data_IF_458866939822
#
_entry.id   IF_458866939822
#
_cell.length_a   1.000
_cell.length_b   1.000
_cell.length_c   1.000
_cell.angle_alpha   90.00
_cell.angle_beta   90.00
_cell.angle_gamma   90.00
#
_symmetry.space_group_name_H-M   'P 1'
#
loop_
_entity.id
_entity.type
_entity.pdbx_description
1 polymer ?
#
# COMPACT_ATOMS: atom_id res chain seq x y z
N UNK A 1 -4.25 8.86 16.23
CA UNK A 1 -5.74 9.11 15.99
C UNK A 1 -6.88 7.93 16.16
N UNK A 2 -7.76 8.38 17.02
CA UNK A 2 -9.12 7.38 17.27
C UNK A 2 -10.10 7.79 16.35
N UNK A 3 -11.05 6.77 16.38
CA UNK A 3 -12.59 6.33 15.63
C UNK A 3 -13.54 7.65 15.96
N UNK A 4 -13.38 7.95 17.17
CA UNK A 4 -14.00 9.08 17.76
C UNK A 4 -13.46 10.23 16.83
N UNK A 5 -12.72 10.44 17.06
CA UNK A 5 -11.74 12.15 16.19
C UNK A 5 -12.20 11.95 14.71
N UNK A 6 -11.55 10.90 13.91
CA UNK A 6 -11.75 10.71 12.62
C UNK A 6 -13.57 10.79 12.07
N UNK A 7 -14.49 10.14 13.00
CA UNK A 7 -16.17 10.59 12.53
C UNK A 7 -16.61 11.70 12.77
N UNK A 8 -15.99 12.46 14.00
CA UNK A 8 -16.83 13.72 14.33
C UNK A 8 -16.72 14.54 12.90
N UNK A 9 -16.13 14.74 12.00
CA UNK A 9 -16.51 15.62 10.72
C UNK A 9 -18.21 15.28 10.08
N UNK A 10 -18.16 13.76 10.40
CA UNK A 10 -19.14 13.04 9.49
C UNK A 10 -20.07 12.79 10.25
N UNK A 11 -20.44 13.07 11.68
CA UNK A 11 -21.29 12.25 12.76
C UNK A 11 -22.64 12.66 12.58
N UNK A 12 -23.10 13.31 11.82
CA UNK A 12 -24.10 14.14 11.10
C UNK A 12 -24.69 14.04 9.89
N UNK A 13 -23.14 13.30 9.20
CA UNK A 13 -23.59 12.81 7.87
C UNK A 13 -24.55 11.26 7.48
N UNK A 14 -25.12 11.48 6.54
CA UNK A 14 -25.88 10.20 6.35
C UNK A 14 -25.44 8.36 6.65
N UNK A 15 -25.79 7.69 7.00
CA UNK A 15 -25.40 6.41 7.68
C UNK A 15 -24.45 5.29 6.94
N UNK A 16 -24.56 5.63 5.83
CA UNK A 16 -23.51 5.18 4.35
C UNK A 16 -22.54 5.91 4.81
N UNK A 17 -21.95 7.40 4.58
CA UNK A 17 -20.79 7.70 4.91
C UNK A 17 -20.44 7.43 6.10
N UNK A 18 -21.32 7.44 7.04
CA UNK A 18 -20.57 7.10 8.20
C UNK A 18 -19.88 5.46 8.24
N UNK A 19 -20.45 4.38 7.68
CA UNK A 19 -20.14 3.13 7.38
C UNK A 19 -18.91 2.89 6.63
N UNK A 20 -18.76 3.52 5.78
CA UNK A 20 -17.74 3.84 4.72
C UNK A 20 -16.06 4.34 5.21
N UNK A 21 -16.65 5.52 5.84
CA UNK A 21 -15.85 5.94 6.97
C UNK A 21 -14.95 5.18 8.13
N UNK A 22 -15.86 4.64 8.49
CA UNK A 22 -15.77 3.41 9.68
C UNK A 22 -14.45 2.60 9.19
N UNK A 23 -15.23 1.67 7.90
CA UNK A 23 -14.20 0.82 7.23
C UNK A 23 -13.04 1.16 6.63
N UNK A 24 -13.10 2.33 6.32
CA UNK A 24 -11.51 3.12 5.74
C UNK A 24 -10.65 3.60 7.41
N UNK A 25 -11.19 3.88 8.28
CA UNK A 25 -10.52 3.86 9.82
C UNK A 25 -9.78 2.54 9.88
N UNK A 26 -10.53 1.25 9.72
CA UNK A 26 -10.62 -0.11 10.09
C UNK A 26 -9.47 -0.70 9.47
N UNK A 27 -9.45 -0.09 7.96
CA UNK A 27 -8.14 -0.71 7.03
C UNK A 27 -7.04 0.14 6.97
N UNK A 28 -7.36 1.19 7.40
CA UNK A 28 -6.24 2.32 7.38
C UNK A 28 -5.26 2.56 8.52
N UNK A 29 -6.00 2.76 9.85
CA UNK A 29 -5.59 2.72 11.27
C UNK A 29 -5.35 1.21 12.10
N UNK A 30 -6.11 0.16 11.71
CA UNK A 30 -6.14 -0.58 12.60
C UNK A 30 -5.58 -1.78 11.88
N UNK A 31 -5.27 -1.99 10.45
CA UNK A 31 -4.45 -2.84 9.37
C UNK A 31 -5.49 -3.82 9.77
N UNK A 32 -6.93 -3.79 9.63
CA UNK A 32 -7.48 -4.47 9.11
C UNK A 32 -8.24 -5.09 8.02
N UNK A 33 -8.15 -5.83 6.85
CA UNK A 33 -8.53 -6.12 5.36
C UNK A 33 -9.98 -6.32 5.52
N UNK A 34 -10.45 -6.82 5.68
CA UNK A 34 -11.95 -6.85 5.89
C UNK A 34 -12.44 -7.19 7.23
N UNK A 35 -14.24 -6.78 7.27
CA UNK A 35 -15.15 -6.74 8.76
C UNK A 35 -15.79 -6.82 8.07
N UNK A 36 -16.75 -7.75 8.85
CA UNK A 36 -18.11 -8.47 9.23
C UNK A 36 -18.91 -7.32 9.95
N UNK A 37 -20.56 -7.77 9.49
CA UNK A 37 -21.08 -6.52 10.15
C UNK A 37 -20.90 -6.06 11.67
N UNK A 38 -20.46 -7.16 12.59
CA UNK A 38 -20.63 -7.08 14.01
C UNK A 38 -19.47 -6.34 14.13
N UNK A 39 -18.57 -6.70 13.26
CA UNK A 39 -17.04 -6.12 13.65
C UNK A 39 -17.44 -4.36 13.44
N UNK A 40 -17.95 -4.14 12.31
CA UNK A 40 -18.23 -2.57 12.07
C UNK A 40 -19.24 -2.29 12.91
N UNK A 41 -20.60 -2.96 13.76
CA UNK A 41 -20.74 -2.11 14.36
C UNK A 41 -20.08 -2.30 15.80
N UNK A 42 -19.21 -2.80 15.74
CA UNK A 42 -18.13 -2.44 17.29
C UNK A 42 -17.26 -1.36 16.90
N UNK A 43 -17.02 -0.96 15.92
CA UNK A 43 -16.54 -0.19 15.71
C UNK A 43 -17.36 1.64 15.84
N UNK A 44 -18.41 0.94 15.34
CA UNK A 44 -19.07 2.57 15.45
C UNK A 44 -19.57 2.40 16.85
N UNK A 45 -19.67 1.56 17.69
CA UNK A 45 -19.90 1.49 19.49
C UNK A 45 -18.68 2.17 19.75
N UNK A 46 -17.81 1.73 19.56
CA UNK A 46 -16.37 2.70 19.98
C UNK A 46 -16.06 4.01 19.24
N UNK A 47 -16.78 4.16 18.64
CA UNK A 47 -17.15 5.76 17.96
C UNK A 47 -18.18 6.45 18.37
N UNK A 48 -18.73 6.27 19.68
CA UNK A 48 -19.76 6.51 20.14
C UNK A 48 -21.14 6.94 19.02
N UNK A 49 -21.21 6.26 17.80
CA UNK A 49 -22.20 6.77 17.16
C UNK A 49 -24.16 5.97 18.27
N UNK A 50 -24.66 7.27 17.64
CA UNK A 50 -26.11 6.58 18.34
C UNK A 50 -26.79 5.59 18.03
N UNK A 51 -27.38 4.61 18.82
CA UNK A 51 -28.19 3.47 18.67
C UNK A 51 -27.46 2.35 17.37
N UNK A 52 -26.33 2.32 17.47
CA UNK A 52 -25.80 1.51 16.76
C UNK A 52 -26.13 0.43 16.52
N UNK A 53 -26.50 -0.30 17.64
CA UNK A 53 -26.98 -1.58 17.74
C UNK A 53 -28.23 -1.36 17.01
N UNK A 54 -29.25 -0.55 16.75
CA UNK A 54 -30.03 -1.06 15.88
C UNK A 54 -30.16 -0.70 14.14
N UNK A 55 -28.91 -0.41 14.03
CA UNK A 55 -28.63 -0.06 12.79
C UNK A 55 -28.95 -1.10 11.60
N UNK A 56 -28.69 -1.27 10.32
CA UNK A 56 -29.12 -2.25 9.42
C UNK A 56 -28.05 -1.73 8.41
N UNK A 57 -26.65 -2.02 9.37
CA UNK A 57 -25.84 -1.99 8.23
C UNK A 57 -25.88 -2.86 7.28
N UNK A 58 -26.07 -4.39 6.94
CA UNK A 58 -26.02 -4.95 5.92
C UNK A 58 -26.32 -4.47 4.84
N UNK A 59 -27.83 -3.75 5.01
CA UNK A 59 -28.68 -3.48 3.82
C UNK A 59 -28.32 -1.94 3.43
N UNK A 60 -27.23 -1.41 4.66
CA UNK A 60 -26.44 0.12 3.93
C UNK A 60 -25.44 -0.63 2.89
N UNK A 61 -24.67 -1.58 3.44
CA UNK A 61 -23.16 -1.98 2.69
C UNK A 61 -23.75 -2.45 1.40
N UNK A 62 -25.14 -3.44 1.39
CA UNK A 62 -25.28 -3.72 -0.06
C UNK A 62 -25.73 -2.75 -0.67
N UNK A 63 -26.37 -1.95 -0.02
CA UNK A 63 -26.78 -0.73 -0.65
C UNK A 63 -25.66 0.50 -1.48
N UNK A 64 -24.29 0.16 -0.70
CA UNK A 64 -23.47 0.68 -1.00
C UNK A 64 -22.44 0.80 -2.29
N UNK A 65 -22.98 0.02 -2.97
CA UNK A 65 -22.25 -0.77 -4.16
C UNK A 65 -22.37 0.54 -5.18
N UNK A 66 -20.95 0.89 -5.73
CA UNK A 66 -19.61 0.06 -6.17
C UNK A 66 -18.68 0.52 -5.02
N UNK A 67 -19.15 1.21 -3.76
CA UNK A 67 -17.98 1.75 -2.69
C UNK A 67 -17.70 0.59 -2.14
N UNK A 68 -18.34 -0.61 -1.89
CA UNK A 68 -17.97 -1.67 -1.20
C UNK A 68 -18.61 -2.82 -2.03
N UNK A 69 -17.56 -3.82 -1.42
CA UNK A 69 -17.46 -4.85 -2.12
C UNK A 69 -17.20 -6.27 -0.83
N UNK A 70 -18.26 -7.86 -1.41
CA UNK A 70 -17.97 -8.64 -0.23
C UNK A 70 -16.80 -9.47 -0.77
N UNK A 71 -15.82 -9.91 0.11
CA UNK A 71 -14.21 -10.53 -0.50
C UNK A 71 -14.60 -11.87 0.07
N UNK A 72 -15.61 -12.50 1.02
CA UNK A 72 -15.68 -13.98 1.37
C UNK A 72 -16.71 -14.02 2.27
N UNK A 73 -16.29 -14.86 3.48
CA UNK A 73 -16.98 -15.49 4.46
C UNK A 73 -16.28 -15.78 5.48
N UNK A 74 -16.49 -15.16 6.81
CA UNK A 74 -15.88 -15.67 7.97
C UNK A 74 -16.95 -16.39 8.77
N UNK A 75 -17.38 -17.81 8.88
CA UNK A 75 -18.37 -18.28 8.67
C UNK A 75 -19.12 -18.57 8.02
N UNK A 76 -20.41 -17.83 9.02
CA UNK A 76 -21.62 -18.02 7.91
C UNK A 76 -21.89 -16.28 8.07
N UNK A 77 -20.85 -15.23 8.07
CA UNK A 77 -20.87 -13.91 8.25
C UNK A 77 -19.93 -13.33 6.83
N UNK A 78 -20.85 -12.71 5.89
CA UNK A 78 -19.86 -11.83 4.81
C UNK A 78 -18.75 -11.12 5.37
N UNK A 79 -17.50 -10.92 4.77
CA UNK A 79 -16.73 -10.19 4.82
C UNK A 79 -16.88 -8.90 4.08
N UNK A 80 -16.79 -7.49 4.48
CA UNK A 80 -17.13 -6.47 3.51
C UNK A 80 -16.01 -6.18 3.45
N UNK A 81 -15.29 -5.44 2.24
CA UNK A 81 -14.28 -4.42 2.30
C UNK A 81 -14.16 -3.48 1.08
N UNK A 82 -13.67 -2.25 1.72
CA UNK A 82 -14.02 -1.05 0.72
C UNK A 82 -13.15 -1.36 -0.65
N UNK A 83 -13.46 -1.06 -1.84
CA UNK A 83 -13.35 -0.71 -3.18
C UNK A 83 -12.49 0.11 -3.05
N UNK A 84 -11.39 0.41 -4.24
CA UNK A 84 -10.27 1.90 -4.58
C UNK A 84 -11.17 2.77 -4.43
N UNK A 85 -12.54 2.81 -5.22
CA UNK A 85 -13.47 3.54 -5.42
C UNK A 85 -13.89 4.33 -4.30
N UNK A 86 -14.70 3.27 -2.76
CA UNK A 86 -15.14 3.82 -2.16
C UNK A 86 -13.88 4.56 -0.87
N UNK A 87 -12.43 4.26 -1.14
CA UNK A 87 -11.64 4.79 -0.60
C UNK A 87 -11.61 6.24 -0.74
N UNK A 88 -11.50 6.21 -2.31
CA UNK A 88 -11.42 7.43 -2.97
C UNK A 88 -12.45 8.77 -2.57
N UNK A 89 -13.42 8.09 -2.23
CA UNK A 89 -14.80 8.72 -1.40
C UNK A 89 -15.15 9.12 -0.56
N UNK A 90 -14.09 8.52 0.66
CA UNK A 90 -14.39 8.66 2.02
C UNK A 90 -13.05 9.66 2.01
N UNK A 91 -11.83 9.90 1.61
CA UNK A 91 -10.94 10.36 1.46
C UNK A 91 -11.33 11.96 0.90
N UNK A 92 -12.09 12.65 -0.14
CA UNK A 92 -12.78 13.32 -0.73
C UNK A 92 -14.06 13.89 0.61
N UNK A 93 -15.04 13.11 0.97
CA UNK A 93 -15.49 12.97 1.99
C UNK A 93 -15.09 14.42 2.80
N UNK A 94 -13.85 13.45 3.99
CA UNK A 94 -13.30 13.86 4.53
C UNK A 94 -12.44 15.13 4.67
N UNK A 95 -12.09 15.33 3.43
CA UNK A 95 -11.16 15.93 2.97
C UNK A 95 -9.79 15.90 3.42
N UNK A 96 -9.37 14.38 3.64
CA UNK A 96 -8.04 14.16 3.68
C UNK A 96 -6.74 14.16 2.99
N UNK A 97 -5.68 15.00 3.23
CA UNK A 97 -4.16 15.27 2.32
C UNK A 97 -4.35 14.00 1.13
N UNK A 98 -4.05 14.35 0.14
CA UNK A 98 -3.23 13.46 -0.78
C UNK A 98 -2.56 12.39 -0.19
N UNK A 99 -2.88 10.88 -0.82
CA UNK A 99 -2.28 10.10 -0.24
C UNK A 99 -0.63 9.95 -0.09
N UNK A 100 -0.80 10.40 1.04
CA UNK A 100 0.99 10.17 2.09
C UNK A 100 1.06 8.75 1.66
N UNK A 101 2.57 8.65 1.32
CA UNK A 101 2.70 7.30 0.40
C UNK A 101 2.59 6.45 1.64
N UNK A 102 1.76 4.97 1.10
CA UNK A 102 1.44 4.33 2.28
C UNK A 102 2.71 3.39 2.67
N UNK A 103 3.80 3.93 3.44
CA UNK A 103 5.04 3.33 3.86
C UNK A 103 4.60 1.58 4.46
N UNK A 104 4.22 0.48 3.64
CA UNK A 104 3.78 -0.46 4.06
C UNK A 104 5.25 -1.46 4.76
N UNK A 105 6.20 -1.04 4.23
CA UNK A 105 7.86 -1.35 4.09
C UNK A 105 8.48 -0.39 5.17
N UNK A 106 8.91 -0.57 6.36
CA UNK A 106 10.04 0.61 6.80
C UNK A 106 11.47 0.39 5.78
N UNK A 107 11.81 1.15 5.76
CA UNK A 107 12.86 0.88 4.85
C UNK A 107 14.21 2.32 5.27
N UNK A 108 14.10 2.81 5.99
CA UNK A 108 15.25 3.70 6.70
C UNK A 108 16.27 3.33 6.76
N UNK A 109 16.63 2.05 6.92
CA UNK A 109 17.98 1.66 6.83
C UNK A 109 18.68 1.00 5.15
N UNK A 110 17.36 0.66 4.46
CA UNK A 110 18.47 0.72 3.21
C UNK A 110 18.36 1.96 2.73
N UNK A 111 17.43 3.36 2.72
CA UNK A 111 17.91 4.53 2.52
C UNK A 111 19.02 4.82 3.64
N UNK A 112 19.28 4.72 4.06
CA UNK A 112 20.72 5.16 4.82
C UNK A 112 21.80 4.25 4.10
N UNK A 113 21.99 3.35 3.54
CA UNK A 113 22.70 2.48 3.17
C UNK A 113 22.60 2.67 1.65
N UNK A 114 22.14 3.12 0.89
CA UNK A 114 21.78 4.20 -0.10
C UNK A 114 22.61 6.01 -0.11
N UNK A 115 22.41 6.12 1.02
CA UNK A 115 23.04 7.24 0.97
C UNK A 115 24.75 7.55 1.32
N UNK A 116 25.06 6.13 1.70
CA UNK A 116 26.38 5.81 1.70
C UNK A 116 27.16 5.13 -0.05
N UNK A 117 26.37 5.55 -0.93
CA UNK A 117 27.10 5.52 -2.23
C UNK A 117 26.93 6.52 -2.74
N UNK A 118 28.29 6.41 -3.77
CA UNK A 118 29.05 7.90 -4.40
C UNK A 118 28.42 7.86 -6.20
N UNK A 119 28.22 6.66 -6.31
CA UNK A 119 27.61 6.73 -8.03
C UNK A 119 26.59 7.01 -7.65
N UNK A 120 25.41 8.59 -8.74
CA UNK A 120 24.56 9.10 -8.58
C UNK A 120 23.23 8.21 -9.34
N UNK A 121 24.58 7.91 -10.47
CA UNK A 121 23.09 6.58 -11.51
C UNK A 121 22.71 5.93 -11.14
N UNK A 122 23.44 4.96 -10.06
CA UNK A 122 22.92 3.70 -9.16
C UNK A 122 22.17 3.79 -8.31
N UNK A 123 22.21 5.31 -7.41
CA UNK A 123 21.48 5.42 -6.08
C UNK A 123 20.30 5.68 -6.96
N UNK A 124 20.08 6.33 -7.91
CA UNK A 124 18.55 6.70 -8.82
C UNK A 124 17.90 5.02 -8.81
N UNK A 125 18.41 4.37 -9.32
CA UNK A 125 17.83 2.62 -9.57
C UNK A 125 17.94 2.53 -8.20
N UNK A 126 18.15 2.44 -7.04
CA UNK A 126 18.49 2.29 -5.75
C UNK A 126 17.11 2.95 -4.90
N UNK A 127 16.89 3.89 -4.78
CA UNK A 127 16.11 5.32 -4.16
C UNK A 127 14.62 4.51 -5.14
N UNK A 128 14.14 4.29 -6.21
CA UNK A 128 13.15 3.88 -6.91
C UNK A 128 13.23 2.79 -6.72
N UNK A 129 14.25 1.74 -6.35
CA UNK A 129 13.52 0.26 -5.62
C UNK A 129 13.08 0.50 -4.52
N UNK A 130 13.66 0.94 -3.85
CA UNK A 130 13.03 1.21 -2.07
C UNK A 130 11.50 1.92 -2.36
N UNK A 131 11.21 3.04 -2.72
CA UNK A 131 10.06 3.93 -2.87
C UNK A 131 9.42 2.69 -3.27
N UNK A 132 9.91 2.08 -4.41
CA UNK A 132 8.28 0.72 -4.96
C UNK A 132 8.45 -0.14 -3.84
N UNK A 133 9.51 -0.84 -2.82
CA UNK A 133 9.01 -1.76 -1.77
C UNK A 133 8.26 -0.50 -0.64
N UNK A 134 8.49 0.65 -0.53
CA UNK A 134 7.61 1.25 0.80
C UNK A 134 5.97 0.90 0.50
N UNK A 135 5.62 1.12 -0.78
CA UNK A 135 4.25 0.69 -1.31
C UNK A 135 4.24 -0.30 -1.50
N UNK A 136 4.76 -1.55 -1.44
CA UNK A 136 4.35 -2.74 -1.67
C UNK A 136 4.44 -3.46 -2.99
N UNK A 137 4.98 -2.74 -4.28
CA UNK A 137 5.08 -2.78 -5.61
C UNK A 137 6.47 -3.72 -5.62
N UNK A 138 6.29 -5.18 -5.35
CA UNK A 138 7.42 -5.80 -5.34
C UNK A 138 8.03 -6.12 -6.30
N UNK A 139 7.23 -5.92 -7.64
CA UNK A 139 7.69 -6.44 -9.20
C UNK A 139 8.07 -5.17 -9.40
N UNK A 140 8.00 -4.29 -9.05
CA UNK A 140 8.54 -2.64 -9.96
C UNK A 140 10.32 -3.09 -8.72
N UNK A 141 9.86 -2.82 -7.45
CA UNK A 141 11.66 -2.82 -6.86
C UNK A 141 12.37 -4.20 -7.38
N UNK A 142 12.12 -5.18 -7.30
CA UNK A 142 13.05 -6.33 -8.09
C UNK A 142 13.79 -5.61 -9.52
N UNK A 143 12.75 -5.00 -9.93
CA UNK A 143 13.20 -4.80 -11.66
C UNK A 143 14.10 -3.70 -11.63
N UNK A 144 14.15 -2.17 -10.63
CA UNK A 144 14.60 -1.47 -10.27
C UNK A 144 16.37 -1.49 -9.93
N UNK A 145 15.99 -2.70 -8.60
CA UNK A 145 17.12 -3.27 -8.08
C UNK A 145 18.07 -4.36 -9.25
N UNK A 146 17.27 -4.75 -10.11
CA UNK A 146 18.35 -5.25 -10.98
C UNK A 146 18.98 -4.83 -11.64
N UNK A 147 17.93 -3.50 -12.29
CA UNK A 147 18.58 -2.96 -13.52
C UNK A 147 20.11 -2.21 -12.59
N UNK A 148 20.30 -1.51 -11.57
CA UNK A 148 20.94 -0.94 -10.75
C UNK A 148 22.04 -2.01 -10.84
N UNK A 149 21.59 -3.37 -10.23
CA UNK A 149 23.07 -4.26 -10.30
C UNK A 149 23.81 -4.89 -11.27
N UNK A 150 22.66 -4.69 -12.19
CA UNK A 150 23.82 -5.35 -13.77
C UNK A 150 24.49 -4.09 -14.38
N UNK A 151 23.57 -2.78 -14.20
CA UNK A 151 24.83 -1.22 -14.27
C UNK A 151 25.83 -1.12 -13.66
N UNK A 152 26.33 -1.46 -12.46
CA UNK A 152 27.03 -1.61 -11.31
C UNK A 152 28.16 -2.74 -12.12
N UNK A 153 27.71 -3.92 -12.13
CA UNK A 153 28.58 -5.06 -12.04
C UNK A 153 29.42 -4.80 -13.93
N UNK A 154 28.33 -3.98 -14.62
CA UNK A 154 28.85 -3.60 -16.34
C UNK A 154 30.20 -2.80 -16.08
N UNK A 155 29.73 -1.94 -15.36
CA UNK A 155 30.51 -0.44 -15.10
C UNK A 155 32.41 -0.98 -14.55
N UNK A 156 31.94 -2.08 -13.21
CA UNK A 156 33.15 -2.55 -12.78
C UNK A 156 34.22 -3.32 -14.07
N UNK A 157 32.90 -4.53 -14.40
CA UNK A 157 33.73 -5.18 -15.54
C UNK A 157 34.46 -4.41 -16.72
N UNK A 158 33.65 -3.18 -17.39
CA UNK A 158 34.52 -2.37 -18.40
C UNK A 158 35.65 -1.45 -17.40
N UNK A 159 35.62 -1.56 -16.38
CA UNK A 159 36.53 -0.67 -15.39
C UNK A 159 38.03 -1.51 -15.61
N UNK A 160 37.86 -2.70 -15.64
CA UNK A 160 39.02 -3.90 -15.77
C UNK A 160 40.03 -3.60 -17.23
N UNK A 161 39.32 -3.12 -18.22
CA UNK A 161 39.27 -2.60 -19.65
C UNK A 161 38.24 -2.97 -21.07
N UNK A 162 37.85 -2.59 -21.68
CA UNK A 162 36.94 -2.96 -22.45
C UNK A 162 37.61 -4.30 -23.41
N UNK A 163 38.69 -3.99 -23.71
CA UNK A 163 39.96 -5.31 -24.64
C UNK A 163 39.81 -6.66 -23.77
N UNK A 164 39.71 -6.12 -22.24
CA UNK A 164 39.89 -7.63 -21.36
C UNK A 164 38.83 -8.68 -20.96
N UNK A 165 37.56 -7.78 -21.40
CA UNK A 165 35.92 -8.06 -21.09
C UNK A 165 35.75 -9.63 -22.04
N UNK A 166 35.99 -9.25 -23.66
CA UNK A 166 35.62 -10.37 -24.80
C UNK A 166 36.46 -11.66 -24.51
N UNK A 167 37.90 -11.59 -24.00
CA UNK A 167 38.67 -12.61 -23.82
C UNK A 167 38.06 -13.46 -22.45
N UNK A 168 38.16 -12.74 -21.74
CA UNK A 168 37.64 -13.38 -20.73
C UNK A 168 35.76 -14.15 -20.18
N UNK A 169 34.73 -13.25 -20.93
CA UNK A 169 33.89 -14.25 -21.39
C UNK A 169 34.12 -15.46 -22.21
N UNK A 170 34.69 -14.90 -22.99
CA UNK A 170 34.80 -16.60 -24.46
C UNK A 170 36.16 -17.71 -23.73
N UNK A 171 36.48 -17.18 -22.09
CA UNK A 171 36.77 -18.24 -21.68
C UNK A 171 35.56 -19.35 -20.77
N UNK A 172 34.38 -18.79 -20.68
CA UNK A 172 33.29 -19.57 -20.14
C UNK A 172 32.08 -19.69 -21.34
N UNK A 173 31.95 -19.03 -22.29
CA UNK A 173 31.50 -18.71 -23.84
C UNK A 173 31.68 -18.33 -24.71
N UNK A 174 32.78 -19.84 -25.66
CA UNK A 174 33.16 -19.63 -26.84
C UNK A 174 32.74 -19.12 -27.75
N UNK A 175 31.36 -18.72 -27.80
CA UNK A 175 30.55 -18.37 -28.89
C UNK A 175 30.09 -16.59 -28.32
N UNK A 176 30.57 -16.01 -27.36
CA UNK A 176 30.28 -14.48 -26.77
C UNK A 176 31.20 -13.51 -27.59
N UNK A 177 30.67 -12.93 -27.96
CA UNK A 177 31.30 -11.78 -28.89
C UNK A 177 31.33 -10.08 -28.52
#
# INVERSE_FOLDING_TARGET
MTIVEFLHPIKTGGLKNICLSAMYFFQRYQNGDAITVEGLRALLKRAKIPRADKLNLAATLSQSAPLVDTVGKDGNKFLWKLTSTGETHVRDLLNLPANDIEIENDVSSLESLIDSISDNDLTDYLSEAVKCLQVNALRASVVYLWSGAVKKIRDEVFSCGVSNVNPAVQKFDPKAK
#
